data_IF_448281637293
#
_entry.id   IF_448281637293
#
_cell.length_a   1.000
_cell.length_b   1.000
_cell.length_c   1.000
_cell.angle_alpha   90.00
_cell.angle_beta   90.00
_cell.angle_gamma   90.00
#
_symmetry.space_group_name_H-M   'P 1'
#
loop_
_entity.id
_entity.type
_entity.pdbx_description
1 polymer ?
#
# COMPACT_ATOMS: atom_id res chain seq x y z
N UNK A 1 -32.83 25.69 -51.14
CA UNK A 1 -31.50 24.76 -50.91
C UNK A 1 -31.15 24.86 -49.37
N UNK A 2 -31.74 23.57 -48.80
CA UNK A 2 -31.70 23.81 -47.49
C UNK A 2 -30.31 22.95 -46.66
N UNK A 3 -29.36 23.66 -45.60
CA UNK A 3 -28.15 23.03 -45.22
C UNK A 3 -28.45 21.93 -44.27
N UNK A 4 -29.02 21.10 -44.50
CA UNK A 4 -28.88 20.01 -43.55
C UNK A 4 -27.91 19.28 -43.69
N UNK A 5 -27.16 18.52 -42.33
CA UNK A 5 -25.58 18.33 -42.21
C UNK A 5 -24.95 19.25 -41.45
N UNK A 6 -24.65 19.24 -40.57
CA UNK A 6 -23.59 18.88 -39.29
C UNK A 6 -23.22 20.44 -38.43
N UNK A 7 -22.99 20.94 -38.00
CA UNK A 7 -22.54 22.02 -37.19
C UNK A 7 -21.50 20.98 -36.50
N UNK A 8 -20.37 20.40 -37.09
CA UNK A 8 -19.09 20.46 -36.35
C UNK A 8 -18.81 20.89 -35.08
N UNK A 9 -19.36 20.39 -34.17
CA UNK A 9 -19.23 20.51 -32.55
C UNK A 9 -17.67 20.35 -32.72
N UNK A 10 -16.93 21.34 -32.55
CA UNK A 10 -15.11 20.34 -32.22
C UNK A 10 -15.16 20.28 -30.83
N UNK A 11 -15.42 19.00 -30.67
CA UNK A 11 -15.23 18.91 -28.67
C UNK A 11 -13.44 19.87 -28.23
N UNK A 12 -13.93 20.78 -27.18
CA UNK A 12 -12.75 21.21 -26.66
C UNK A 12 -11.94 20.22 -26.36
N UNK A 13 -10.56 20.61 -26.81
CA UNK A 13 -9.11 20.00 -26.57
C UNK A 13 -8.71 19.32 -25.21
N UNK A 14 -8.68 18.39 -24.87
CA UNK A 14 -8.24 17.90 -23.64
C UNK A 14 -8.03 18.85 -22.42
N UNK A 15 -8.30 19.12 -21.74
CA UNK A 15 -7.26 20.34 -20.71
C UNK A 15 -6.83 18.99 -19.76
N UNK A 16 -5.74 19.75 -18.86
CA UNK A 16 -4.62 18.75 -18.09
C UNK A 16 -5.67 18.31 -17.45
N UNK A 17 -6.47 18.92 -16.63
CA UNK A 17 -7.92 18.52 -16.12
C UNK A 17 -8.11 16.99 -16.73
N UNK A 18 -8.43 17.59 -17.66
CA UNK A 18 -8.99 16.33 -18.24
C UNK A 18 -8.50 14.96 -17.88
N UNK A 19 -7.33 15.39 -18.44
CA UNK A 19 -5.92 14.03 -18.68
C UNK A 19 -5.65 13.36 -16.86
N UNK A 20 -5.62 14.63 -16.26
CA UNK A 20 -5.88 13.74 -14.24
C UNK A 20 -6.48 13.32 -14.45
N UNK A 21 -7.98 13.30 -14.32
CA UNK A 21 -9.27 12.80 -14.41
C UNK A 21 -9.06 11.45 -15.12
N UNK A 22 -8.40 11.32 -16.16
CA UNK A 22 -8.30 10.57 -17.33
C UNK A 22 -7.72 8.99 -16.62
N UNK A 23 -6.43 9.63 -16.05
CA UNK A 23 -5.27 8.95 -15.65
C UNK A 23 -5.57 8.47 -13.84
N UNK A 24 -6.32 9.24 -13.42
CA UNK A 24 -6.83 8.72 -11.81
C UNK A 24 -7.86 7.87 -12.39
N UNK A 25 -8.69 7.45 -13.62
CA UNK A 25 -9.47 6.57 -13.77
C UNK A 25 -8.81 4.78 -14.08
N UNK A 26 -7.88 5.42 -14.51
CA UNK A 26 -6.76 4.45 -14.83
C UNK A 26 -6.00 3.56 -13.50
N UNK A 27 -5.85 4.74 -12.79
CA UNK A 27 -5.51 4.34 -11.55
C UNK A 27 -6.60 3.23 -10.49
N UNK A 28 -7.41 3.93 -10.67
CA UNK A 28 -8.40 3.15 -9.87
C UNK A 28 -8.65 1.84 -10.44
N UNK A 29 -8.65 1.62 -11.60
CA UNK A 29 -8.98 0.36 -12.58
C UNK A 29 -7.76 -0.33 -12.19
N UNK A 30 -6.18 0.07 -12.07
CA UNK A 30 -5.41 -0.94 -11.69
C UNK A 30 -5.49 -0.74 -9.98
N UNK A 31 -5.50 -0.57 -9.61
CA UNK A 31 -5.84 -0.80 -7.36
C UNK A 31 -6.75 -2.24 -7.55
N UNK A 32 -8.47 -1.85 -8.33
CA UNK A 32 -9.23 -2.90 -8.47
C UNK A 32 -7.94 -4.30 -8.81
N UNK A 33 -7.32 -4.37 -9.94
CA UNK A 33 -6.25 -5.33 -10.42
C UNK A 33 -5.64 -6.14 -9.13
N UNK A 34 -4.87 -5.10 -8.27
CA UNK A 34 -3.94 -5.37 -7.21
C UNK A 34 -5.07 -6.08 -6.56
N UNK A 35 -5.83 -5.34 -6.08
CA UNK A 35 -6.83 -5.93 -4.39
C UNK A 35 -7.07 -7.23 -5.37
N UNK A 36 -7.40 -7.72 -6.84
CA UNK A 36 -8.07 -9.11 -6.91
C UNK A 36 -6.63 -9.97 -6.81
N UNK A 37 -5.78 -9.49 -7.15
CA UNK A 37 -4.59 -10.49 -7.08
C UNK A 37 -4.19 -10.63 -5.42
N UNK A 38 -4.06 -9.81 -4.50
CA UNK A 38 -3.89 -9.91 -3.60
C UNK A 38 -5.00 -10.81 -2.17
N UNK A 39 -6.33 -10.99 -3.08
CA UNK A 39 -6.91 -12.39 -2.65
C UNK A 39 -6.81 -13.33 -3.56
N UNK A 40 -6.42 -13.60 -4.24
CA UNK A 40 -5.83 -14.41 -4.77
C UNK A 40 -4.36 -15.67 -3.93
N UNK A 41 -3.57 -14.09 -3.70
CA UNK A 41 -2.58 -14.50 -2.70
C UNK A 41 -2.30 -14.96 -1.80
N UNK A 42 -3.74 -14.73 -0.92
CA UNK A 42 -4.77 -14.72 0.37
C UNK A 42 -4.99 -16.22 0.63
N UNK A 43 -5.35 -16.84 -1.02
CA UNK A 43 -5.80 -18.09 -0.52
C UNK A 43 -5.15 -19.22 -1.16
N UNK A 44 -4.22 -18.98 -1.65
CA UNK A 44 -2.92 -19.40 -2.12
C UNK A 44 -2.06 -20.20 -1.01
N UNK A 45 -1.66 -18.93 0.32
CA UNK A 45 -1.61 -18.76 1.15
C UNK A 45 -1.94 -20.22 1.98
N UNK A 46 -3.09 -19.70 2.54
CA UNK A 46 -4.26 -20.89 2.93
C UNK A 46 -4.31 -22.17 2.62
N UNK A 47 -4.33 -21.91 1.04
CA UNK A 47 -3.88 -23.41 0.54
C UNK A 47 -2.59 -24.41 0.99
N UNK A 48 -1.78 -23.76 1.07
CA UNK A 48 -0.17 -24.21 1.01
C UNK A 48 0.09 -24.28 2.71
N UNK A 49 -0.81 -23.40 4.22
CA UNK A 49 -0.35 -23.73 5.04
C UNK A 49 -1.52 -25.45 5.49
N UNK A 50 -2.64 -25.90 5.03
CA UNK A 50 -3.31 -27.12 4.73
C UNK A 50 -2.01 -27.99 4.46
N UNK A 51 -1.01 -27.63 3.82
CA UNK A 51 -0.52 -28.67 3.16
C UNK A 51 0.90 -29.57 3.30
N UNK A 52 1.08 -30.67 3.41
CA UNK A 52 2.07 -31.05 3.55
C UNK A 52 3.54 -30.81 2.42
N UNK A 53 4.59 -30.45 2.84
CA UNK A 53 5.58 -30.54 2.05
C UNK A 53 5.59 -31.21 1.17
N UNK A 54 5.65 -31.03 -0.40
CA UNK A 54 5.40 -31.62 -1.84
C UNK A 54 5.40 -31.52 -2.89
N UNK A 55 5.11 -32.13 -3.74
CA UNK A 55 4.69 -31.81 -5.55
C UNK A 55 3.19 -30.89 -5.37
N UNK A 56 2.40 -31.26 -4.60
CA UNK A 56 1.03 -30.86 -4.62
C UNK A 56 1.38 -29.08 -3.95
N UNK A 57 2.11 -28.89 -2.68
CA UNK A 57 2.27 -27.86 -2.56
C UNK A 57 3.35 -26.74 -3.15
N UNK A 58 4.52 -27.32 -3.93
CA UNK A 58 5.43 -26.55 -4.85
C UNK A 58 4.63 -26.10 -5.91
N UNK A 59 3.52 -26.61 -6.65
CA UNK A 59 2.56 -26.70 -7.35
C UNK A 59 1.72 -25.22 -7.43
N UNK A 60 0.99 -25.17 -6.27
CA UNK A 60 0.69 -24.25 -5.18
C UNK A 60 1.70 -22.96 -5.35
N UNK A 61 2.89 -23.16 -4.86
CA UNK A 61 3.79 -22.27 -4.48
C UNK A 61 4.42 -21.46 -6.26
N UNK A 62 4.31 -22.43 -7.19
CA UNK A 62 4.67 -21.72 -8.15
C UNK A 62 3.65 -20.72 -8.53
N UNK A 63 1.98 -21.22 -8.77
CA UNK A 63 1.03 -20.17 -8.83
C UNK A 63 1.28 -19.04 -8.26
N UNK A 64 1.73 -18.62 -6.83
CA UNK A 64 1.65 -17.78 -6.05
C UNK A 64 3.06 -16.81 -6.45
N UNK A 65 4.02 -17.78 -6.50
CA UNK A 65 5.19 -16.83 -7.02
C UNK A 65 4.37 -15.90 -8.71
N UNK A 66 3.88 -16.71 -9.75
CA UNK A 66 3.38 -16.07 -10.72
C UNK A 66 2.31 -15.03 -10.67
N UNK A 67 1.98 -14.93 -9.66
CA UNK A 67 0.32 -14.34 -9.33
C UNK A 67 1.17 -12.79 -8.33
N UNK A 68 2.45 -13.04 -7.38
CA UNK A 68 2.81 -12.06 -7.33
C UNK A 68 3.72 -11.22 -8.04
N UNK A 69 4.37 -11.87 -9.66
CA UNK A 69 5.02 -11.05 -10.42
C UNK A 69 4.26 -10.38 -10.98
N UNK A 70 2.58 -10.77 -11.07
CA UNK A 70 1.65 -10.20 -12.08
C UNK A 70 1.33 -8.69 -11.12
N UNK A 71 1.12 -9.00 -9.73
CA UNK A 71 0.75 -7.65 -8.82
C UNK A 71 2.02 -7.07 -8.83
N UNK A 72 3.12 -7.35 -8.72
CA UNK A 72 4.37 -6.46 -9.07
C UNK A 72 4.76 -5.50 -9.98
N UNK A 73 4.31 -5.95 -11.08
CA UNK A 73 4.13 -5.07 -12.42
C UNK A 73 2.93 -4.16 -12.25
N UNK A 74 1.73 -4.80 -12.02
CA UNK A 74 0.29 -3.44 -11.77
C UNK A 74 1.33 -2.70 -10.73
N UNK A 75 1.61 -2.92 -9.61
CA UNK A 75 2.27 -1.78 -8.52
C UNK A 75 3.03 -0.43 -9.13
N UNK A 76 4.46 -1.36 -10.49
CA UNK A 76 5.14 -0.75 -11.10
C UNK A 76 3.78 0.58 -11.75
N UNK A 77 3.20 -0.49 -12.90
CA UNK A 77 2.34 0.52 -13.33
C UNK A 77 2.05 1.83 -12.39
N UNK A 78 1.31 1.35 -11.54
CA UNK A 78 0.37 2.42 -10.57
C UNK A 78 1.48 3.64 -10.28
N UNK A 79 2.68 3.12 -9.56
CA UNK A 79 3.28 4.27 -9.19
C UNK A 79 3.88 5.17 -10.51
N UNK A 80 4.36 4.34 -11.75
CA UNK A 80 4.09 5.80 -13.13
C UNK A 80 3.02 6.55 -13.23
N UNK A 81 1.97 5.80 -13.15
CA UNK A 81 0.95 6.60 -13.19
C UNK A 81 0.92 7.77 -12.25
N UNK A 82 1.23 7.16 -10.97
CA UNK A 82 0.88 8.46 -9.64
C UNK A 82 1.66 9.48 -10.07
N UNK A 83 3.18 9.03 -10.37
CA UNK A 83 3.80 10.32 -10.75
C UNK A 83 3.84 11.33 -12.14
N UNK A 84 2.98 10.71 -13.21
CA UNK A 84 2.61 11.55 -13.74
C UNK A 84 1.13 12.11 -13.63
N UNK A 85 0.46 11.80 -12.70
CA UNK A 85 -0.88 12.68 -11.86
C UNK A 85 -0.17 13.74 -11.67
N UNK A 86 0.92 13.74 -10.72
CA UNK A 86 1.83 14.39 -9.57
C UNK A 86 2.16 15.43 -10.70
N UNK A 87 2.88 15.14 -11.98
CA UNK A 87 3.39 16.28 -12.76
C UNK A 87 2.56 17.00 -13.28
N UNK A 88 1.04 16.22 -13.80
CA UNK A 88 0.58 17.06 -14.49
C UNK A 88 -0.28 18.09 -13.18
N UNK A 89 -0.17 17.61 -11.81
CA UNK A 89 -1.28 18.42 -11.28
C UNK A 89 -0.33 19.86 -10.51
N UNK A 90 0.92 19.54 -10.91
CA UNK A 90 2.02 20.92 -10.39
C UNK A 90 2.13 21.66 -11.82
N UNK A 91 1.92 21.19 -13.29
CA UNK A 91 1.69 21.54 -13.97
C UNK A 91 0.29 22.55 -14.40
N UNK A 92 -0.19 22.34 -13.53
CA UNK A 92 -1.95 23.10 -13.46
C UNK A 92 -1.98 24.44 -12.24
N UNK A 93 -0.72 23.72 -10.83
CA UNK A 93 -1.28 24.59 -10.62
C UNK A 93 -0.23 26.34 -11.16
N UNK A 94 0.91 25.63 -11.78
CA UNK A 94 1.89 26.69 -12.34
C UNK A 94 0.99 27.51 -13.12
N UNK A 95 -0.06 26.94 -14.11
CA UNK A 95 -0.59 27.42 -15.36
C UNK A 95 -1.55 28.48 -14.47
N UNK A 96 -2.07 27.89 -13.41
CA UNK A 96 -3.15 28.97 -12.39
C UNK A 96 -2.55 29.59 -11.78
N UNK A 97 -1.25 29.68 -11.16
CA UNK A 97 -0.59 30.81 -10.98
C UNK A 97 -0.13 31.56 -11.90
N UNK A 98 0.28 31.72 -13.11
CA UNK A 98 0.63 32.35 -14.64
C UNK A 98 -0.82 33.27 -14.38
N UNK A 99 -1.97 32.67 -14.86
CA UNK A 99 -3.30 33.43 -15.09
C UNK A 99 -3.51 34.34 -13.97
N UNK A 100 -3.04 34.27 -12.71
CA UNK A 100 -3.41 35.38 -11.38
C UNK A 100 -2.56 36.35 -12.01
N UNK A 101 -0.98 36.27 -12.36
CA UNK A 101 -0.28 37.03 -12.45
C UNK A 101 -0.82 38.10 -13.87
N UNK A 102 -0.85 37.39 -14.92
CA UNK A 102 -1.63 37.89 -15.99
C UNK A 102 -2.74 38.99 -15.24
N UNK A 103 -3.91 38.39 -14.74
CA UNK A 103 -4.70 39.27 -14.29
C UNK A 103 -4.47 40.49 -13.90
N UNK A 104 -3.32 40.46 -12.81
CA UNK A 104 -2.65 41.31 -12.27
C UNK A 104 -2.25 42.62 -13.28
N UNK A 105 -1.29 41.70 -13.96
CA UNK A 105 -0.69 42.90 -15.03
C UNK A 105 -1.81 43.11 -15.69
N UNK A 106 -2.95 42.54 -15.80
CA UNK A 106 -3.85 43.50 -16.60
C UNK A 106 -4.42 44.74 -15.86
N UNK A 107 -4.62 44.63 -14.53
CA UNK A 107 -5.19 45.39 -13.70
C UNK A 107 -4.35 46.81 -13.77
N UNK A 108 -3.09 46.97 -13.39
CA UNK A 108 -2.27 47.44 -13.70
C UNK A 108 -1.87 47.85 -15.01
N UNK A 109 -1.84 47.88 -15.44
CA UNK A 109 -1.69 48.34 -17.27
C UNK A 109 -3.28 49.14 -17.07
N UNK A 110 -4.33 48.90 -16.69
CA UNK A 110 -5.76 49.56 -16.80
C UNK A 110 -5.66 50.38 -16.16
N UNK A 111 -5.12 50.60 -14.66
CA UNK A 111 -4.70 51.70 -13.89
C UNK A 111 -3.64 52.40 -14.10
N UNK A 112 -2.71 52.72 -15.15
CA UNK A 112 -1.96 52.52 -15.61
C UNK A 112 -2.16 53.96 -17.21
N UNK A 113 -3.14 53.54 -17.72
CA UNK A 113 -4.06 53.66 -18.46
C UNK A 113 -4.37 55.43 -18.34
N UNK A 114 -5.38 54.86 -17.17
CA UNK A 114 -6.11 55.85 -16.46
C UNK A 114 -5.36 57.03 -15.64
N UNK A 115 -4.06 56.61 -15.21
CA UNK A 115 -3.34 57.77 -14.61
C UNK A 115 -2.69 58.48 -15.57
N UNK A 116 -2.37 57.88 -16.87
CA UNK A 116 -1.91 58.57 -17.63
C UNK A 116 -2.93 59.90 -18.42
N UNK A 117 -4.37 59.13 -18.90
CA UNK A 117 -5.27 60.05 -19.06
C UNK A 117 -5.39 61.03 -18.28
N UNK A 118 -5.35 60.93 -16.66
CA UNK A 118 -5.55 62.15 -15.84
C UNK A 118 -4.40 63.18 -16.04
N UNK A 119 -2.96 62.30 -15.91
CA UNK A 119 -1.88 63.15 -15.55
C UNK A 119 -0.53 63.87 -16.42
N UNK A 120 -1.09 63.13 -18.06
CA UNK A 120 0.16 63.49 -18.63
C UNK A 120 0.86 62.88 -19.20
N UNK A 121 1.74 62.53 -20.24
CA UNK A 121 2.92 62.21 -20.86
C UNK A 121 3.61 61.19 -19.81
N UNK A 122 3.66 60.05 -19.33
CA UNK A 122 4.33 59.40 -18.40
C UNK A 122 5.55 58.55 -19.60
N UNK A 123 6.66 57.91 -19.93
CA UNK A 123 6.92 57.10 -21.02
C UNK A 123 6.56 55.61 -20.17
N UNK A 124 6.02 54.25 -20.94
CA UNK A 124 5.47 53.05 -20.84
C UNK A 124 6.21 51.76 -20.70
N UNK A 125 8.15 52.30 -21.29
CA UNK A 125 8.40 51.15 -21.55
C UNK A 125 9.21 50.00 -20.12
N UNK A 126 8.86 49.98 -18.88
CA UNK A 126 8.34 49.05 -17.81
C UNK A 126 6.76 48.39 -18.13
N UNK A 127 6.01 48.19 -19.23
CA UNK A 127 5.15 47.43 -19.27
C UNK A 127 5.59 46.28 -20.32
N UNK A 128 6.71 46.78 -21.37
CA UNK A 128 7.70 45.57 -22.00
C UNK A 128 8.46 44.69 -21.07
N UNK A 129 8.74 45.50 -19.73
CA UNK A 129 9.95 44.18 -19.27
C UNK A 129 8.95 43.15 -18.78
N UNK A 130 7.51 43.37 -18.47
CA UNK A 130 6.71 42.56 -17.57
C UNK A 130 6.75 41.30 -18.64
N UNK A 131 6.29 41.67 -20.29
CA UNK A 131 5.84 41.06 -21.21
C UNK A 131 7.16 40.10 -21.27
N UNK A 132 8.63 40.41 -21.16
CA UNK A 132 9.43 39.02 -21.22
C UNK A 132 9.88 38.45 -20.03
N UNK A 133 9.77 38.72 -18.96
CA UNK A 133 9.30 38.23 -18.15
C UNK A 133 8.46 36.84 -17.99
N UNK A 134 7.33 36.93 -18.85
CA UNK A 134 5.73 36.15 -18.97
C UNK A 134 6.58 35.31 -19.94
N UNK A 135 7.87 35.26 -21.26
CA UNK A 135 8.49 35.13 -22.14
C UNK A 135 9.33 33.97 -21.06
N UNK A 136 10.31 34.34 -20.40
CA UNK A 136 11.00 33.34 -19.44
C UNK A 136 10.13 32.47 -18.56
N UNK A 137 8.97 32.57 -18.14
CA UNK A 137 8.18 31.32 -17.15
C UNK A 137 7.14 30.91 -18.09
N UNK A 138 7.02 31.25 -19.75
CA UNK A 138 6.91 29.89 -20.80
C UNK A 138 8.38 28.86 -20.92
N UNK A 139 9.52 29.47 -21.50
CA UNK A 139 10.65 29.13 -20.91
C UNK A 139 11.03 27.70 -20.23
N UNK A 140 10.72 28.01 -18.38
CA UNK A 140 10.89 27.18 -17.57
C UNK A 140 10.03 26.18 -17.72
N UNK A 141 8.82 26.49 -18.48
CA UNK A 141 7.30 25.33 -18.26
C UNK A 141 8.04 24.42 -19.56
N UNK A 142 8.40 24.65 -20.38
CA UNK A 142 9.21 23.54 -21.06
C UNK A 142 10.62 23.29 -20.67
N UNK A 143 10.92 23.57 -19.64
CA UNK A 143 12.34 22.92 -18.97
C UNK A 143 11.48 22.21 -17.98
N UNK A 144 10.77 22.40 -17.12
CA UNK A 144 10.32 21.16 -16.22
C UNK A 144 9.82 20.18 -16.78
N UNK A 145 9.19 19.98 -18.48
CA UNK A 145 8.56 19.40 -19.26
C UNK A 145 9.95 18.40 -19.50
N UNK A 146 10.99 18.96 -19.67
CA UNK A 146 12.34 18.71 -19.88
C UNK A 146 12.47 17.33 -18.90
N UNK A 147 12.82 17.94 -17.72
CA UNK A 147 12.91 17.30 -16.60
C UNK A 147 12.35 16.13 -15.67
N UNK A 148 11.05 16.22 -16.08
CA UNK A 148 9.73 15.19 -15.78
C UNK A 148 9.98 14.32 -16.70
N UNK A 149 11.06 14.13 -18.16
CA UNK A 149 10.79 12.96 -18.99
C UNK A 149 11.87 11.83 -19.08
N UNK A 150 13.05 12.21 -17.89
CA UNK A 150 13.62 11.38 -17.64
C UNK A 150 13.91 10.64 -16.77
N UNK A 151 13.08 9.70 -16.06
CA UNK A 151 13.09 8.52 -15.28
C UNK A 151 11.72 7.43 -15.77
N UNK A 152 12.21 7.11 -17.00
CA UNK A 152 11.91 5.66 -17.00
C UNK A 152 12.62 4.58 -16.59
N UNK A 153 12.23 4.41 -15.18
CA UNK A 153 13.17 3.21 -14.33
C UNK A 153 12.07 1.71 -14.89
N UNK A 154 12.49 1.53 -16.19
CA UNK A 154 12.32 0.31 -16.22
C UNK A 154 13.07 -0.48 -15.07
N UNK A 155 11.90 -1.10 -14.57
CA UNK A 155 12.34 -2.38 -13.63
C UNK A 155 13.25 -2.76 -14.11
N UNK A 156 14.23 -3.46 -13.18
CA UNK A 156 15.10 -4.18 -13.37
C UNK A 156 14.85 -5.55 -12.91
N UNK A 157 14.93 -6.78 -13.94
CA UNK A 157 14.00 -7.90 -13.97
C UNK A 157 14.02 -8.25 -12.96
N UNK A 158 12.78 -8.41 -12.32
CA UNK A 158 11.83 -9.00 -11.07
C UNK A 158 12.82 -10.13 -10.67
N UNK A 159 13.27 -9.85 -9.63
CA UNK A 159 14.20 -11.25 -9.21
C UNK A 159 13.43 -12.18 -8.39
N UNK A 160 13.25 -13.66 -9.06
CA UNK A 160 12.87 -14.65 -8.53
C UNK A 160 13.49 -15.33 -7.32
N UNK A 161 13.98 -14.73 -7.06
CA UNK A 161 14.79 -15.27 -4.91
C UNK A 161 14.01 -14.10 -4.33
N UNK A 162 14.15 -12.73 -4.83
CA UNK A 162 13.59 -11.94 -3.88
C UNK A 162 11.95 -11.83 -3.61
N UNK A 163 11.29 -12.39 -4.69
CA UNK A 163 10.11 -13.17 -4.37
C UNK A 163 10.03 -14.24 -3.95
N UNK A 164 10.63 -15.29 -3.99
CA UNK A 164 10.40 -16.10 -3.25
C UNK A 164 10.81 -15.83 -1.20
N UNK A 165 11.40 -15.24 -1.15
CA UNK A 165 11.99 -14.64 -0.05
C UNK A 165 10.85 -13.78 0.58
N UNK A 166 10.22 -12.64 0.09
CA UNK A 166 9.24 -12.07 -0.23
C UNK A 166 7.65 -12.98 0.49
N UNK A 167 7.53 -14.17 -0.41
CA UNK A 167 6.66 -15.12 -0.13
C UNK A 167 6.98 -16.00 1.40
N UNK A 168 7.87 -16.05 1.22
CA UNK A 168 8.57 -17.06 2.44
C UNK A 168 8.04 -16.29 4.12
N UNK A 169 8.51 -14.88 3.54
CA UNK A 169 7.98 -13.77 4.57
C UNK A 169 6.85 -13.48 5.16
N UNK A 170 6.04 -13.68 3.95
CA UNK A 170 4.44 -13.77 3.95
C UNK A 170 3.80 -14.50 4.80
N UNK A 171 4.34 -15.49 4.42
CA UNK A 171 4.15 -17.12 5.09
C UNK A 171 4.30 -17.00 6.61
N UNK A 172 5.07 -16.79 7.25
CA UNK A 172 6.27 -16.33 8.10
C UNK A 172 5.02 -15.75 8.78
N UNK A 173 4.41 -14.41 8.80
CA UNK A 173 3.61 -13.52 9.61
C UNK A 173 2.46 -14.08 10.05
N UNK A 174 1.86 -14.96 9.33
CA UNK A 174 0.42 -15.74 9.22
C UNK A 174 1.22 -17.01 10.71
N UNK A 175 2.24 -17.48 11.09
CA UNK A 175 2.44 -18.61 11.77
C UNK A 175 2.71 -18.19 13.23
N UNK A 176 3.01 -17.01 13.37
CA UNK A 176 3.44 -15.50 14.51
C UNK A 176 1.66 -15.13 14.88
N UNK A 177 0.73 -15.22 13.95
CA UNK A 177 -0.27 -14.81 14.45
C UNK A 177 -1.44 -15.69 15.13
N UNK A 178 -1.36 -17.04 15.10
CA UNK A 178 -1.91 -18.31 14.92
C UNK A 178 -1.43 -19.20 16.33
N UNK A 179 -0.42 -18.68 16.96
CA UNK A 179 -0.65 -19.40 18.58
C UNK A 179 -0.35 -18.49 19.26
N UNK A 180 -1.81 -18.30 19.97
CA UNK A 180 -1.97 -17.91 21.71
C UNK A 180 -1.44 -19.03 22.24
N UNK A 181 -0.67 -18.52 23.51
CA UNK A 181 0.10 -19.18 24.18
C UNK A 181 -0.68 -20.71 25.11
N UNK A 182 -1.89 -19.91 25.49
CA UNK A 182 -2.96 -21.35 26.09
C UNK A 182 -2.53 -22.43 25.17
N UNK A 183 -2.91 -22.14 24.02
CA UNK A 183 -3.40 -23.22 22.90
C UNK A 183 -1.76 -24.37 22.68
N UNK A 184 -0.46 -24.25 23.40
CA UNK A 184 0.61 -24.96 23.54
C UNK A 184 0.99 -26.11 24.80
N UNK A 185 -0.46 -25.99 25.43
CA UNK A 185 -0.13 -27.06 26.92
C UNK A 185 -1.35 -27.96 26.56
N UNK A 186 -1.80 -28.25 25.53
CA UNK A 186 -2.78 -29.52 25.73
C UNK A 186 -2.12 -30.87 25.52
N UNK A 187 -0.53 -30.66 25.34
CA UNK A 187 -0.01 -32.00 25.18
C UNK A 187 1.01 -32.90 26.24
N UNK A 188 0.79 -32.30 27.36
CA UNK A 188 1.62 -32.30 28.65
C UNK A 188 0.67 -33.22 29.36
N UNK A 189 0.59 -34.56 29.19
CA UNK A 189 -0.49 -35.39 30.58
C UNK A 189 -0.05 -34.86 31.34
N UNK A 190 -0.74 -34.45 32.91
CA UNK A 190 -0.01 -34.42 34.21
C UNK A 190 0.52 -35.79 34.36
N UNK A 191 1.56 -35.70 34.55
CA UNK A 191 2.47 -36.86 35.60
C UNK A 191 1.72 -37.24 37.17
N UNK A 192 0.71 -37.41 36.61
CA UNK A 192 0.08 -38.11 38.18
C UNK A 192 1.11 -39.06 39.12
N UNK A 193 1.65 -39.25 39.28
CA UNK A 193 2.57 -39.63 40.44
C UNK A 193 1.72 -40.54 41.93
N UNK A 194 1.51 -41.76 41.35
CA UNK A 194 0.69 -42.42 42.08
C UNK A 194 1.61 -42.76 43.07
N UNK A 195 1.74 -42.12 44.57
CA UNK A 195 1.96 -42.42 45.26
C UNK A 195 1.30 -43.78 46.11
N UNK A 196 1.71 -45.14 46.66
CA UNK A 196 1.24 -46.10 47.29
C UNK A 196 -0.04 -45.72 48.22
N UNK A 197 -0.78 -46.86 48.46
CA UNK A 197 -2.28 -46.15 49.82
C UNK A 197 -1.33 -46.63 50.79
N UNK A 198 -1.47 -45.40 51.66
CA UNK A 198 -0.96 -45.71 52.93
C UNK A 198 -2.20 -46.93 53.99
N UNK A 199 -1.81 -47.71 54.49
CA UNK A 199 -3.14 -48.58 55.17
C UNK A 199 -3.14 -47.89 56.61
N UNK A 200 -4.04 -46.91 56.63
CA UNK A 200 -4.32 -46.79 58.20
C UNK A 200 -5.77 -47.93 58.77
N UNK A 201 -5.37 -49.11 59.44
CA UNK A 201 -6.35 -49.84 59.93
C UNK A 201 -6.25 -49.32 61.40
N UNK A 202 -7.23 -48.25 62.02
CA UNK A 202 -7.58 -48.34 63.83
C UNK A 202 -9.12 -49.05 62.96
N UNK A 203 -9.08 -50.16 64.32
CA UNK A 203 -9.86 -50.08 65.58
C UNK A 203 -10.43 -51.38 66.24
N UNK A 204 -10.43 -51.67 67.59
CA UNK A 204 -10.43 -51.09 69.01
C UNK A 204 -9.54 -51.95 69.81
N UNK A 205 -9.31 -51.40 71.41
CA UNK A 205 -9.16 -51.96 72.69
C UNK A 205 -9.43 -53.62 73.12
N UNK A 206 -8.76 -54.07 74.16
CA UNK A 206 -8.90 -54.50 75.47
C UNK A 206 -7.88 -54.46 76.31
N UNK A 207 -8.47 -53.97 77.27
CA UNK A 207 -7.18 -54.13 78.67
C UNK A 207 -6.66 -55.80 79.44
N UNK A 208 -5.52 -55.29 80.35
CA UNK A 208 -5.26 -55.93 81.70
C UNK A 208 -4.59 -57.21 81.81
N UNK A 209 -3.53 -57.15 82.42
CA UNK A 209 -2.49 -58.05 83.90
C UNK A 209 -3.02 -59.08 83.91
N UNK A 210 -2.37 -60.20 84.16
CA UNK A 210 -2.53 -60.98 85.22
C UNK A 210 -0.99 -61.83 84.99
N UNK A 211 -0.08 -61.93 85.99
CA UNK A 211 0.81 -62.77 86.87
C UNK A 211 0.67 -64.06 87.06
N UNK A 212 1.80 -64.03 87.47
CA UNK A 212 2.85 -65.14 88.69
C UNK A 212 2.74 -66.45 88.10
N UNK A 213 4.26 -66.94 88.07
CA UNK A 213 4.38 -68.87 88.74
C UNK A 213 3.60 -69.53 88.88
N UNK A 214 4.32 -70.85 88.03
CA UNK A 214 4.91 -71.70 89.42
C UNK A 214 4.41 -73.23 88.99
N UNK A 215 5.22 -73.83 88.78
CA UNK A 215 5.49 -75.51 89.25
C UNK A 215 4.96 -76.71 88.07
N UNK A 216 5.35 -77.62 87.31
CA UNK A 216 6.42 -78.42 87.60
C UNK A 216 6.52 -79.50 86.68
N UNK A 217 7.92 -80.29 86.42
CA UNK A 217 7.83 -81.55 86.39
C UNK A 217 9.30 -81.92 86.78
N UNK A 218 9.77 -82.77 87.92
CA UNK A 218 10.70 -83.93 87.78
C UNK A 218 11.78 -83.83 88.06
#
# INVERSE_FOLDING_TARGET
MNRIFGTTNKKPKPTLQDAIVATDTRIAGIEVKIKKLDGELSRYKEQMAKMKNGPGKNAIQSRAIQTLKQKRMYESQLAGLQQQTFNMESAAMTTDNLRNTMATVDAMQTANKELRRQYGKVDIDKIESVHYDMEDLLEQANEIQEMMGRSYGVPEEVDEAELEAELEALSAQLEEDETPSYLQDVGRAPDFIDEPPVEESATPAKLEAAKTTAYSAS
#
